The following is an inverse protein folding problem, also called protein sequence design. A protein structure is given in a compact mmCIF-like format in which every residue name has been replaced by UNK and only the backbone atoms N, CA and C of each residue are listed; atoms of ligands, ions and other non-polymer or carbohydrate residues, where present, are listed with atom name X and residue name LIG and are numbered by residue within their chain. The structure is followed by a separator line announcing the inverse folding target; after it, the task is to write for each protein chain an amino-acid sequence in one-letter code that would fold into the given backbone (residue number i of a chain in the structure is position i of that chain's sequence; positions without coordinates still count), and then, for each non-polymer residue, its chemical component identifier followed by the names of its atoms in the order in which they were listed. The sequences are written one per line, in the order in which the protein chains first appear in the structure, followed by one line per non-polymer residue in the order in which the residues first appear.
data_IF_891000087693
#
_entry.id   IF_891000087693
#
_cell.length_a   1.000
_cell.length_b   1.000
_cell.length_c   1.000
_cell.angle_alpha   90.00
_cell.angle_beta   90.00
_cell.angle_gamma   90.00
#
_symmetry.space_group_name_H-M   'P 1'
#
loop_
_entity.id
_entity.type
_entity.pdbx_description
1 polymer ?
#
# COMPACT_ATOMS: atom_id res chain seq x y z
N UNK A 1 45.55 0.10 -1.45
CA UNK A 1 45.31 -1.98 -1.26
C UNK A 1 44.07 -1.86 -1.31
N UNK A 2 43.31 -2.82 -1.73
CA UNK A 2 41.37 -2.84 -1.65
C UNK A 2 41.28 -3.73 -0.26
N UNK A 3 40.83 -2.74 0.81
CA UNK A 3 39.86 -3.85 1.81
C UNK A 3 39.15 -5.01 1.84
N UNK A 4 39.71 -5.53 2.37
CA UNK A 4 39.19 -7.39 2.15
C UNK A 4 37.60 -6.80 2.15
N UNK A 5 36.50 -7.01 2.22
CA UNK A 5 35.09 -7.25 2.54
C UNK A 5 35.11 -7.68 4.23
N UNK A 6 34.45 -7.15 4.80
CA UNK A 6 34.09 -7.35 6.34
C UNK A 6 33.95 -8.75 6.45
N UNK A 7 34.32 -9.58 6.73
CA UNK A 7 33.59 -11.04 7.48
C UNK A 7 32.72 -11.49 7.89
N UNK A 8 31.43 -11.76 6.85
CA UNK A 8 30.34 -12.09 7.43
C UNK A 8 29.75 -12.43 8.80
N UNK A 9 29.28 -12.03 9.53
CA UNK A 9 29.18 -12.21 11.06
C UNK A 9 28.92 -13.27 10.84
N UNK A 10 28.79 -14.71 12.20
CA UNK A 10 28.72 -15.68 12.24
C UNK A 10 27.14 -15.38 12.12
N UNK A 11 26.17 -16.61 11.75
CA UNK A 11 24.85 -16.37 11.62
C UNK A 11 24.15 -16.46 12.87
N UNK A 12 24.08 -15.17 13.17
CA UNK A 12 23.19 -15.28 14.53
C UNK A 12 21.74 -16.09 14.68
N UNK A 13 21.51 -16.76 15.66
CA UNK A 13 20.33 -17.95 15.81
C UNK A 13 19.19 -16.57 15.57
N UNK A 14 18.74 -17.55 14.20
CA UNK A 14 17.15 -17.13 14.31
C UNK A 14 16.20 -16.31 15.11
N UNK A 15 16.51 -14.82 15.86
CA UNK A 15 15.44 -13.97 16.97
C UNK A 15 14.38 -14.04 16.32
N UNK A 16 13.39 -14.56 17.18
CA UNK A 16 11.75 -15.13 16.65
C UNK A 16 11.67 -13.35 16.77
N UNK A 17 10.24 -12.81 16.01
CA UNK A 17 9.80 -11.75 15.82
C UNK A 17 9.71 -10.83 17.58
N UNK A 18 10.63 -9.90 18.55
CA UNK A 18 10.01 -9.48 19.29
C UNK A 18 8.54 -8.78 19.73
N UNK A 19 7.46 -9.45 20.17
CA UNK A 19 6.08 -8.90 20.39
C UNK A 19 6.12 -7.40 20.41
N UNK A 20 6.69 -6.60 21.25
CA UNK A 20 6.94 -5.24 20.96
C UNK A 20 7.24 -4.83 19.91
N UNK A 21 7.95 -5.25 18.79
CA UNK A 21 7.99 -4.51 17.64
C UNK A 21 7.08 -4.95 16.47
N UNK A 22 6.15 -5.59 16.90
CA UNK A 22 4.83 -6.01 16.10
C UNK A 22 4.22 -4.88 15.47
N UNK A 23 3.99 -3.83 16.22
CA UNK A 23 3.34 -2.73 15.87
C UNK A 23 3.95 -2.05 14.30
N UNK A 24 5.29 -2.32 14.39
CA UNK A 24 6.15 -1.02 13.39
C UNK A 24 6.12 -2.03 11.92
N UNK A 25 5.66 -3.20 11.94
CA UNK A 25 5.18 -3.77 10.60
C UNK A 25 3.59 -3.12 10.09
N UNK A 26 2.94 -3.15 11.19
CA UNK A 26 1.16 -2.42 10.45
C UNK A 26 1.45 -1.96 9.76
N UNK A 27 1.91 -0.65 9.43
CA UNK A 27 2.21 0.53 8.54
C UNK A 27 2.39 0.11 7.40
N UNK A 28 3.61 -0.82 6.95
CA UNK A 28 4.48 -1.27 5.87
C UNK A 28 3.51 -2.26 5.19
N UNK A 29 2.64 -2.70 5.69
CA UNK A 29 1.86 -4.10 5.64
C UNK A 29 0.71 -3.38 4.39
N UNK A 30 0.25 -2.63 5.37
CA UNK A 30 -1.36 -1.97 4.91
C UNK A 30 -0.68 -1.82 3.47
N UNK A 31 0.07 -0.65 3.66
CA UNK A 31 1.19 0.16 2.35
C UNK A 31 1.35 -0.87 1.69
N UNK A 32 2.06 -1.91 1.75
CA UNK A 32 2.28 -3.17 0.45
C UNK A 32 1.40 -3.54 -0.21
N UNK A 33 -0.03 -4.02 0.72
CA UNK A 33 -1.11 -4.43 0.27
C UNK A 33 -1.97 -3.23 -0.64
N UNK A 34 -1.59 -2.10 -0.44
CA UNK A 34 -2.68 -0.75 -0.81
C UNK A 34 -3.11 -1.65 -2.55
N UNK A 35 -4.18 -1.33 -2.67
CA UNK A 35 -4.96 -1.16 -4.56
C UNK A 35 -5.60 -0.91 -4.70
N UNK A 36 -6.40 -0.31 -3.94
CA UNK A 36 -8.38 -0.39 -3.97
C UNK A 36 -8.54 0.72 -5.20
N UNK A 37 -7.63 2.00 -5.06
CA UNK A 37 -7.59 2.77 -5.90
C UNK A 37 -7.99 2.48 -7.06
N UNK A 38 -6.77 0.98 -7.88
CA UNK A 38 -6.75 0.62 -9.05
C UNK A 38 -7.28 -0.01 -9.16
N UNK A 39 -7.83 -1.36 -8.31
CA UNK A 39 -8.43 -2.04 -8.24
C UNK A 39 -9.78 -1.75 -9.25
N UNK A 40 -10.62 -0.49 -8.46
CA UNK A 40 -12.08 0.00 -8.96
C UNK A 40 -11.46 0.10 -10.97
N UNK A 41 -10.43 0.90 -10.78
CA UNK A 41 -10.28 1.43 -12.25
C UNK A 41 -9.88 0.18 -13.24
N UNK A 42 -9.48 -1.00 -12.46
CA UNK A 42 -9.45 -2.05 -13.41
C UNK A 42 -11.29 -2.75 -13.41
N UNK A 43 -11.88 -2.62 -12.10
CA UNK A 43 -13.35 -2.97 -12.28
C UNK A 43 -14.36 -2.26 -13.67
N UNK A 44 -14.02 -1.04 -13.88
CA UNK A 44 -14.46 0.22 -14.67
C UNK A 44 -14.19 -0.33 -16.19
N UNK A 45 -12.55 -0.83 -16.31
CA UNK A 45 -12.06 -0.88 -17.44
C UNK A 45 -12.76 -2.51 -17.80
N UNK A 46 -13.16 -3.24 -16.71
CA UNK A 46 -13.89 -4.76 -16.89
C UNK A 46 -14.96 -4.68 -17.34
N UNK A 47 -15.64 -3.61 -16.77
CA UNK A 47 -16.96 -3.82 -17.23
C UNK A 47 -17.38 -3.14 -18.60
N UNK A 48 -16.77 -2.39 -19.12
CA UNK A 48 -17.11 -2.38 -20.36
C UNK A 48 -16.98 -3.74 -21.51
N UNK A 49 -16.69 -4.84 -21.19
CA UNK A 49 -16.46 -6.04 -21.86
C UNK A 49 -16.92 -7.39 -21.10
N UNK A 50 -16.49 -7.68 -19.82
CA UNK A 50 -17.20 -8.87 -19.29
C UNK A 50 -16.79 -8.89 -17.62
N UNK A 51 -17.51 -8.49 -16.53
CA UNK A 51 -17.55 -7.79 -15.09
C UNK A 51 -17.17 -9.54 -14.36
N UNK A 52 -17.59 -10.55 -15.08
CA UNK A 52 -17.73 -12.14 -14.33
C UNK A 52 -15.87 -11.98 -14.14
N UNK A 53 -14.64 -11.81 -14.60
CA UNK A 53 -13.81 -12.40 -14.13
C UNK A 53 -12.83 -11.37 -12.84
N UNK A 54 -13.75 -10.62 -12.62
CA UNK A 54 -13.01 -9.29 -11.84
C UNK A 54 -12.51 -9.60 -10.03
N UNK A 55 -13.01 -10.79 -9.46
CA UNK A 55 -12.91 -11.06 -8.09
C UNK A 55 -11.70 -12.47 -8.52
N UNK A 56 -11.82 -13.14 -9.48
CA UNK A 56 -10.67 -14.23 -9.49
C UNK A 56 -9.44 -13.55 -10.32
N UNK A 57 -9.74 -12.11 -10.93
CA UNK A 57 -8.32 -11.27 -11.27
C UNK A 57 -7.76 -10.49 -10.25
N UNK A 58 -8.00 -10.07 -9.38
CA UNK A 58 -8.02 -9.51 -7.94
C UNK A 58 -7.74 -10.18 -7.29
N UNK A 59 -8.49 -11.30 -6.74
CA UNK A 59 -7.72 -12.30 -5.53
C UNK A 59 -6.38 -12.64 -6.28
N UNK A 60 -6.14 -13.54 -7.74
CA UNK A 60 -4.88 -13.95 -7.76
C UNK A 60 -3.81 -13.19 -7.79
N UNK A 61 -4.20 -11.92 -7.92
CA UNK A 61 -3.33 -10.79 -7.83
C UNK A 61 -2.65 -10.41 -7.02
N UNK A 62 -3.51 -10.56 -5.85
CA UNK A 62 -3.17 -10.42 -4.64
C UNK A 62 -2.01 -11.75 -3.56
N UNK A 63 -2.79 -13.02 -4.23
CA UNK A 63 -2.01 -14.09 -4.14
C UNK A 63 -0.63 -13.85 -4.67
N UNK A 64 -0.28 -13.83 -5.62
CA UNK A 64 0.64 -13.78 -6.11
C UNK A 64 1.77 -12.66 -5.74
N UNK A 65 1.54 -11.08 -5.16
CA UNK A 65 1.79 -10.61 -4.59
C UNK A 65 2.04 -10.75 -2.96
N UNK A 66 1.38 -11.50 -2.41
CA UNK A 66 2.15 -12.00 -1.03
C UNK A 66 3.07 -13.04 -1.44
N UNK A 67 3.01 -13.81 -2.01
CA UNK A 67 4.03 -14.84 -2.12
C UNK A 67 5.54 -14.05 -2.72
N UNK A 68 5.21 -13.13 -3.82
CA UNK A 68 6.71 -12.10 -3.61
C UNK A 68 7.13 -11.40 -3.03
N UNK A 69 6.30 -10.94 -1.92
CA UNK A 69 7.13 -10.25 -0.92
C UNK A 69 7.28 -11.18 -0.04
N UNK A 70 7.31 -12.53 0.55
CA UNK A 70 7.26 -13.13 1.54
C UNK A 70 8.16 -14.03 1.30
N UNK A 71 8.42 -14.25 -0.32
CA UNK A 71 10.13 -14.96 -0.75
C UNK A 71 11.05 -13.72 -0.89
N UNK A 72 10.70 -12.48 -1.26
CA UNK A 72 12.19 -11.61 -1.70
C UNK A 72 12.55 -10.91 0.11
N UNK A 73 11.50 -11.39 0.87
CA UNK A 73 11.56 -10.41 2.35
C UNK A 73 12.39 -12.16 3.12
N UNK A 74 12.21 -13.34 3.02
CA UNK A 74 12.83 -13.98 3.31
C UNK A 74 14.17 -14.10 2.98
N UNK A 75 14.24 -14.13 1.61
CA UNK A 75 15.81 -13.93 0.90
C UNK A 75 16.52 -13.06 1.23
N UNK A 76 16.10 -11.66 1.22
CA UNK A 76 16.62 -10.62 1.61
C UNK A 76 17.42 -10.76 3.54
N UNK A 77 16.66 -11.58 4.09
CA UNK A 77 16.23 -11.18 5.83
C UNK A 77 17.68 -12.68 5.99
N UNK A 78 17.34 -13.96 5.33
CA UNK A 78 18.37 -14.99 5.26
C UNK A 78 20.06 -14.24 4.73
N UNK A 79 20.06 -12.95 4.28
CA UNK A 79 21.34 -12.65 3.33
C UNK A 79 22.03 -11.82 4.26
N UNK A 80 20.99 -10.84 4.86
CA UNK A 80 21.60 -9.55 5.81
C UNK A 80 21.19 -10.05 7.40
N UNK A 81 20.31 -10.71 7.80
CA UNK A 81 20.00 -10.88 9.31
C UNK A 81 19.63 -9.84 9.94
N UNK A 82 19.66 -9.22 11.14
CA UNK A 82 19.03 -8.15 11.61
C UNK A 82 19.83 -6.56 11.44
N UNK A 83 21.15 -7.07 10.71
CA UNK A 83 22.00 -6.20 10.13
C UNK A 83 21.60 -5.08 9.58
N UNK A 84 20.27 -5.56 9.03
CA UNK A 84 19.88 -4.88 7.36
C UNK A 84 18.84 -3.52 8.05
N UNK A 85 19.39 -2.43 6.38
CA UNK A 85 19.14 -1.12 6.38
C UNK A 85 17.38 -1.38 6.45
N UNK A 86 16.43 0.04 7.02
CA UNK A 86 15.27 -0.31 6.74
C UNK A 86 15.13 -0.06 5.09
N UNK A 87 15.82 0.43 4.28
CA UNK A 87 15.92 0.72 2.72
C UNK A 87 17.13 -0.22 2.46
N UNK A 88 16.74 -1.88 1.66
CA UNK A 88 17.38 -2.76 1.65
C UNK A 88 18.01 -2.27 0.06
N UNK A 89 18.26 -1.70 -0.62
CA UNK A 89 18.84 -0.78 -1.27
C UNK A 89 20.21 -0.44 -1.18
N UNK A 90 20.55 0.48 0.31
CA UNK A 90 21.25 1.18 1.01
C UNK A 90 22.44 0.40 1.34
N UNK A 91 21.85 -1.30 1.66
CA UNK A 91 23.10 -1.69 1.99
C UNK A 91 23.92 -2.69 0.98
N UNK A 92 23.43 -2.39 -0.52
CA UNK A 92 23.98 -2.62 -1.35
C UNK A 92 25.30 -2.62 -1.69
N UNK A 93 26.45 -3.34 -2.01
CA UNK A 93 27.81 -3.25 -2.54
C UNK A 93 27.77 -1.65 -3.68
N UNK A 94 28.43 -0.94 -3.74
CA UNK A 94 28.73 0.47 -4.10
C UNK A 94 28.49 0.20 -6.23
N UNK A 95 28.92 -0.66 -6.36
CA UNK A 95 28.47 -0.86 -7.73
C UNK A 95 27.34 -1.47 -8.64
N UNK A 96 26.78 -2.62 -7.65
CA UNK A 96 25.47 -2.81 -7.55
C UNK A 96 24.29 -1.89 -7.44
N UNK A 97 24.61 -0.84 -6.18
CA UNK A 97 23.81 0.43 -5.69
C UNK A 97 23.51 1.27 -7.26
N UNK A 98 24.28 1.27 -7.43
CA UNK A 98 24.07 2.82 -8.62
C UNK A 98 23.16 2.13 -9.80
N UNK A 99 23.51 0.91 -10.15
CA UNK A 99 22.54 -0.11 -11.34
C UNK A 99 21.42 0.17 -10.81
N UNK A 100 21.14 -0.25 -9.48
CA UNK A 100 19.88 -0.62 -8.97
C UNK A 100 19.19 0.33 -8.93
N UNK A 101 19.34 1.27 -8.12
CA UNK A 101 18.67 2.67 -8.02
C UNK A 101 18.39 3.46 -8.99
N UNK A 102 19.62 3.15 -10.55
CA UNK A 102 18.60 3.83 -11.75
C UNK A 102 17.49 2.84 -11.75
N UNK A 103 17.96 1.50 -11.74
CA UNK A 103 16.80 0.57 -12.52
C UNK A 103 15.02 0.61 -11.61
N UNK A 104 15.19 0.75 -10.12
CA UNK A 104 14.65 1.06 -9.40
C UNK A 104 14.32 2.61 -9.76
N UNK A 105 14.47 3.52 -10.08
CA UNK A 105 14.17 4.65 -10.30
C UNK A 105 13.10 5.21 -11.90
N UNK A 106 13.96 4.07 -12.87
CA UNK A 106 13.16 4.27 -13.95
C UNK A 106 11.49 3.28 -14.21
N UNK A 107 11.65 1.57 -13.31
CA UNK A 107 10.45 1.12 -12.86
C UNK A 107 9.52 1.88 -12.08
N UNK A 108 9.87 2.93 -10.86
CA UNK A 108 8.99 3.64 -10.50
C UNK A 108 8.30 4.79 -11.33
N UNK A 109 9.37 5.30 -11.79
CA UNK A 109 9.25 6.70 -12.90
C UNK A 109 7.77 5.49 -13.70
N UNK A 110 8.09 4.44 -14.49
CA UNK A 110 6.93 4.08 -15.18
C UNK A 110 5.87 3.38 -14.46
N UNK A 111 5.87 2.91 -13.03
CA UNK A 111 4.95 2.57 -12.02
C UNK A 111 3.78 3.89 -11.50
N UNK A 112 4.69 4.46 -11.76
CA UNK A 112 4.03 6.27 -11.07
C UNK A 112 2.91 6.85 -12.28
N UNK A 113 3.10 6.60 -13.21
CA UNK A 113 2.27 6.58 -14.16
C UNK A 113 0.68 5.84 -14.17
N UNK A 114 1.09 4.89 -14.13
CA UNK A 114 -0.32 3.70 -13.86
C UNK A 114 -0.87 3.93 -12.28
N UNK A 115 0.06 4.26 -11.31
CA UNK A 115 -0.51 4.43 -10.18
C UNK A 115 -1.69 5.90 -10.27
N UNK A 116 -1.07 6.76 -10.56
CA UNK A 116 -1.49 7.99 -11.01
C UNK A 116 -2.82 8.29 -12.13
N UNK A 117 -2.96 6.73 -12.48
CA UNK A 117 -4.50 6.91 -13.63
C UNK A 117 -5.82 7.16 -13.25
N UNK A 118 -5.84 6.92 -11.90
CA UNK A 118 -6.84 6.96 -11.30
C UNK A 118 -7.42 8.45 -10.64
N UNK A 119 -6.18 8.72 -9.94
CA UNK A 119 -5.99 9.96 -9.56
C UNK A 119 -6.56 11.19 -10.50
N UNK A 120 -5.57 10.71 -11.75
CA UNK A 120 -5.99 11.96 -12.94
C UNK A 120 -7.47 11.95 -13.24
N UNK A 121 -8.03 10.62 -12.98
CA UNK A 121 -9.59 10.42 -13.57
C UNK A 121 -10.30 11.17 -12.37
N UNK A 122 -10.37 11.26 -11.33
CA UNK A 122 -11.31 12.04 -10.07
C UNK A 122 -10.60 13.40 -10.36
N UNK A 123 -9.84 13.69 -10.32
CA UNK A 123 -9.10 15.19 -10.18
C UNK A 123 -9.80 15.66 -11.74
N UNK A 124 -9.66 15.55 -12.67
CA UNK A 124 -10.79 15.59 -14.17
C UNK A 124 -11.57 15.74 -13.78
N UNK A 125 -12.59 14.93 -13.47
CA UNK A 125 -13.89 14.86 -12.97
C UNK A 125 -14.59 16.07 -12.18
N UNK A 126 -13.77 16.13 -10.82
CA UNK A 126 -13.98 17.32 -10.00
C UNK A 126 -14.00 18.62 -10.51
N UNK A 127 -12.67 18.72 -11.56
CA UNK A 127 -11.88 20.20 -12.01
C UNK A 127 -12.98 20.41 -13.35
N UNK A 128 -13.06 19.64 -14.36
CA UNK A 128 -13.22 20.08 -15.40
C UNK A 128 -14.66 18.97 -16.10
N UNK A 129 -15.26 18.60 -15.38
CA UNK A 129 -16.76 18.54 -15.68
C UNK A 129 -17.77 19.15 -15.36
N UNK A 130 -17.42 20.22 -14.21
CA UNK A 130 -18.54 21.08 -13.53
C UNK A 130 -18.35 22.46 -14.28
N UNK A 131 -17.18 22.64 -15.36
CA UNK A 131 -16.34 24.26 -15.50
C UNK A 131 -16.08 24.15 -17.33
N UNK A 132 -16.52 23.08 -18.01
CA UNK A 132 -16.30 22.75 -19.24
C UNK A 132 -14.63 23.58 -19.91
N UNK A 133 -13.59 23.45 -19.17
CA UNK A 133 -12.50 23.46 -18.91
C UNK A 133 -12.09 23.66 -20.42
N UNK A 134 -10.86 24.17 -21.34
CA UNK A 134 -10.63 24.16 -22.61
C UNK A 134 -9.79 23.39 -22.75
N UNK A 135 -9.57 22.50 -23.34
CA UNK A 135 -8.32 21.67 -23.72
C UNK A 135 -6.72 21.91 -23.09
N UNK A 136 -6.41 22.76 -23.15
CA UNK A 136 -4.99 23.21 -22.62
C UNK A 136 -4.77 23.19 -21.29
N UNK A 137 -5.95 22.97 -20.47
CA UNK A 137 -6.05 23.09 -18.73
C UNK A 137 -5.75 21.55 -18.78
N UNK A 138 -5.89 20.53 -19.11
CA UNK A 138 -5.81 19.09 -18.86
C UNK A 138 -4.42 19.08 -18.70
N UNK A 139 -3.43 19.39 -19.57
CA UNK A 139 -1.72 19.16 -19.25
C UNK A 139 -1.36 19.85 -18.18
N UNK A 140 -1.92 21.17 -18.17
CA UNK A 140 -1.61 22.05 -16.83
C UNK A 140 -2.40 21.30 -15.12
N UNK A 141 -3.41 20.80 -15.31
CA UNK A 141 -4.13 20.27 -14.08
C UNK A 141 -3.13 18.94 -13.93
N UNK A 142 -2.33 17.87 -14.86
CA UNK A 142 -1.91 16.97 -14.63
C UNK A 142 -0.48 17.51 -13.82
N UNK A 143 -0.35 18.11 -14.56
CA UNK A 143 1.80 18.76 -14.34
C UNK A 143 1.21 19.60 -13.09
N UNK A 144 0.45 19.82 -12.06
CA UNK A 144 0.00 20.99 -11.10
C UNK A 144 0.01 19.34 -9.99
N UNK A 145 -0.73 18.44 -10.68
CA UNK A 145 -0.69 17.39 -9.27
C UNK A 145 0.57 16.72 -9.20
N UNK A 146 1.28 16.01 -10.38
CA UNK A 146 2.90 15.76 -10.12
C UNK A 146 3.75 16.96 -9.43
N UNK A 147 3.64 17.55 -9.71
CA UNK A 147 4.48 19.04 -8.96
C UNK A 147 4.05 18.91 -8.00
N UNK A 148 2.63 18.52 -7.15
CA UNK A 148 2.67 18.97 -5.67
C UNK A 148 2.92 17.22 -5.20
N UNK A 149 2.86 16.40 -5.84
CA UNK A 149 3.29 14.85 -5.54
C UNK A 149 4.89 14.87 -5.05
N UNK A 150 5.70 15.38 -6.09
CA UNK A 150 7.06 15.96 -6.21
C UNK A 150 7.43 17.08 -5.19
N UNK A 151 6.97 18.19 -4.86
CA UNK A 151 6.65 18.71 -3.88
C UNK A 151 6.80 18.22 -2.32
N UNK A 152 5.78 16.73 -1.90
CA UNK A 152 5.84 16.13 -0.79
C UNK A 152 6.85 15.54 -0.62
N UNK A 153 7.12 14.52 -1.74
CA UNK A 153 8.77 13.89 -1.90
C UNK A 153 9.46 14.69 -1.61
N UNK A 154 9.75 15.92 -2.13
CA UNK A 154 11.20 16.86 -1.43
C UNK A 154 11.02 16.86 -0.14
N UNK A 155 9.92 17.08 0.32
CA UNK A 155 9.88 18.10 1.94
C UNK A 155 10.27 16.74 3.03
N UNK A 156 9.79 15.02 2.19
CA UNK A 156 9.62 14.14 3.28
C UNK A 156 11.19 13.46 3.62
N UNK A 157 11.99 13.81 4.74
CA UNK A 157 13.47 13.04 4.64
C UNK A 157 13.36 11.39 4.95
N UNK A 158 12.10 11.09 5.21
CA UNK A 158 12.60 9.43 5.57
C UNK A 158 11.27 8.86 5.17
N UNK A 159 11.53 7.47 4.57
CA UNK A 159 11.05 6.70 3.61
C UNK A 159 9.98 5.94 4.70
N UNK A 160 10.72 5.17 5.36
CA UNK A 160 10.30 4.40 6.51
C UNK A 160 8.76 4.97 7.40
N UNK A 161 8.97 6.29 7.57
CA UNK A 161 8.18 7.28 8.55
C UNK A 161 6.92 7.57 7.65
N UNK A 162 7.37 8.01 6.88
CA UNK A 162 6.10 8.17 5.33
C UNK A 162 5.43 7.03 4.89
N UNK A 163 5.91 5.90 4.62
CA UNK A 163 5.20 4.58 4.26
C UNK A 163 4.25 4.17 5.49
N UNK A 164 5.05 4.25 6.96
CA UNK A 164 4.43 3.46 7.74
C UNK A 164 3.24 4.36 8.40
N UNK A 165 3.54 5.80 8.57
CA UNK A 165 2.38 6.79 8.37
C UNK A 165 1.30 6.75 7.08
N UNK A 166 1.31 6.72 5.42
CA UNK A 166 0.67 6.85 4.56
C UNK A 166 -0.37 5.54 5.16
N UNK A 167 0.51 3.97 5.13
CA UNK A 167 -0.34 2.69 5.73
C UNK A 167 -1.01 2.59 6.48
N UNK A 168 -0.31 3.01 7.86
CA UNK A 168 -1.59 3.14 9.10
C UNK A 168 -2.62 4.09 9.24
N UNK A 169 -2.88 5.13 8.95
CA UNK A 169 -3.62 6.35 8.48
C UNK A 169 -5.01 6.04 7.34
N UNK A 170 -4.05 6.72 5.69
CA UNK A 170 -4.50 6.78 5.24
C UNK A 170 -5.81 5.51 4.38
N UNK A 171 -4.06 4.96 4.58
CA UNK A 171 -5.15 3.16 3.72
C UNK A 171 -5.56 2.73 4.74
N UNK A 172 -5.25 2.39 6.09
CA UNK A 172 -6.14 2.10 6.93
C UNK A 172 -7.75 2.40 7.39
N UNK A 173 -7.93 3.92 6.96
CA UNK A 173 -8.84 4.66 7.07
C UNK A 173 -9.79 3.86 5.62
N UNK A 174 -9.02 3.95 4.42
CA UNK A 174 -10.06 3.46 3.12
C UNK A 174 -10.17 1.94 2.80
N UNK A 175 -8.88 0.88 3.72
CA UNK A 175 -9.05 -0.42 3.38
C UNK A 175 -9.96 -1.18 4.22
N UNK A 176 -10.03 -0.54 5.39
CA UNK A 176 -10.69 -1.28 6.65
C UNK A 176 -11.81 -0.79 7.27
N UNK A 177 -11.65 0.73 7.27
CA UNK A 177 -12.87 1.55 8.35
C UNK A 177 -13.51 1.63 6.99
N UNK A 178 -13.86 2.55 6.09
CA UNK A 178 -14.73 2.54 5.07
C UNK A 178 -15.36 1.91 4.26
N UNK A 179 -14.83 0.36 4.04
CA UNK A 179 -15.89 -0.72 3.93
C UNK A 179 -16.94 -1.08 4.88
N UNK A 180 -16.14 -1.39 6.05
CA UNK A 180 -16.80 -2.07 7.06
C UNK A 180 -17.89 -0.65 7.40
N UNK A 181 -18.06 0.40 7.36
CA UNK A 181 -18.92 1.55 7.46
C UNK A 181 -19.58 1.45 6.47
N UNK A 182 -19.72 0.92 5.18
CA UNK A 182 -20.74 1.10 4.01
C UNK A 182 -21.18 -0.01 4.48
N UNK A 183 -20.70 -1.25 4.72
CA UNK A 183 -21.42 -2.26 4.86
C UNK A 183 -22.78 -2.36 5.96
N UNK A 184 -22.24 -1.94 6.96
CA UNK A 184 -23.23 -1.92 8.16
C UNK A 184 -24.24 -0.72 8.10
N UNK A 185 -23.98 0.49 7.28
CA UNK A 185 -24.78 1.86 6.82
C UNK A 185 -26.20 1.20 5.14
N UNK A 186 -25.42 0.53 4.79
CA UNK A 186 -26.16 -0.24 3.34
C UNK A 186 -27.02 -1.45 3.45
N UNK A 187 -27.29 -1.87 4.52
CA UNK A 187 -27.81 -3.41 4.97
C UNK A 187 -28.96 -2.47 5.74
N UNK A 188 -29.92 -3.32 4.68
CA UNK A 188 -31.35 -3.29 5.14
C UNK A 188 -31.75 -3.85 6.74
N UNK A 189 -32.34 -2.81 7.23
CA UNK A 189 -32.87 -3.44 8.31
C UNK A 189 -33.97 -4.46 8.60
N UNK A 190 -34.41 -5.15 7.40
CA UNK A 190 -35.01 -6.06 7.78
C UNK A 190 -34.89 -6.99 7.81
N UNK A 191 -35.42 -7.92 9.00
CA UNK A 191 -35.23 -9.45 9.54
C UNK A 191 -34.77 -10.47 8.32
N UNK A 192 -33.23 -10.53 8.43
CA UNK A 192 -33.06 -11.52 7.24
C UNK A 192 -33.80 -12.95 7.83
N UNK A 193 -34.45 -13.34 6.20
CA UNK A 193 -34.87 -14.98 6.65
C UNK A 193 -34.12 -15.73 7.56
N UNK A 194 -34.53 -16.64 8.13
CA UNK A 194 -33.64 -17.60 9.21
C UNK A 194 -32.38 -18.09 8.46
N UNK A 195 -32.65 -18.80 7.11
CA UNK A 195 -31.30 -19.08 6.57
C UNK A 195 -30.27 -18.53 6.42
N UNK A 196 -30.64 -17.17 6.09
CA UNK A 196 -29.02 -16.03 5.86
C UNK A 196 -29.14 -15.16 7.23
N UNK A 197 -29.56 -15.73 8.33
CA UNK A 197 -29.28 -15.04 9.70
C UNK A 197 -28.19 -15.16 10.37
N UNK A 198 -26.76 -16.45 10.12
CA UNK A 198 -25.83 -16.33 10.57
C UNK A 198 -24.89 -16.11 9.32
N UNK A 199 -24.99 -15.78 8.21
CA UNK A 199 -24.17 -15.33 7.46
C UNK A 199 -24.22 -13.46 7.54
N UNK A 200 -25.60 -13.20 7.94
CA UNK A 200 -25.37 -11.98 7.92
C UNK A 200 -25.07 -11.53 9.28
N UNK A 201 -24.90 -12.41 10.12
CA UNK A 201 -24.07 -12.00 11.61
C UNK A 201 -22.92 -12.07 11.34
N UNK A 202 -21.92 -12.72 10.87
CA UNK A 202 -20.98 -13.05 10.64
C UNK A 202 -20.47 -11.74 9.60
N UNK A 203 -20.76 -11.58 8.62
CA UNK A 203 -20.63 -10.26 7.98
C UNK A 203 -20.55 -8.70 8.71
N UNK A 204 -21.69 -8.56 9.39
CA UNK A 204 -21.58 -7.54 10.32
C UNK A 204 -20.31 -7.60 11.69
N UNK A 205 -20.18 -8.82 11.58
CA UNK A 205 -18.98 -9.11 12.68
C UNK A 205 -18.02 -8.58 11.58
N UNK A 206 -17.79 -9.39 11.11
CA UNK A 206 -16.84 -8.92 10.05
C UNK A 206 -16.26 -7.60 9.56
N UNK A 207 -17.32 -6.89 9.89
CA UNK A 207 -17.26 -5.90 9.35
C UNK A 207 -17.08 -4.35 10.37
N UNK A 208 -17.56 -4.90 11.77
CA UNK A 208 -17.03 -4.06 12.91
C UNK A 208 -15.64 -4.49 12.80
N UNK A 209 -15.19 -6.01 13.06
CA UNK A 209 -13.39 -6.54 13.06
C UNK A 209 -12.73 -5.61 12.35
N UNK A 210 -13.16 -5.25 10.80
CA UNK A 210 -12.30 -4.52 10.06
C UNK A 210 -11.96 -2.62 10.80
N UNK A 211 -13.23 -2.42 10.96
CA UNK A 211 -12.89 -1.20 11.59
C UNK A 211 -12.59 -0.70 12.86
N UNK A 212 -12.75 -1.73 13.69
CA UNK A 212 -11.64 -2.02 14.85
C UNK A 212 -9.95 -2.39 14.55
N UNK A 213 -10.36 -3.13 13.72
CA UNK A 213 -8.62 -3.07 13.43
C UNK A 213 -7.74 -1.86 12.57
N UNK A 214 -8.57 -1.13 11.37
CA UNK A 214 -8.13 0.10 10.97
C UNK A 214 -8.39 1.26 11.82
N UNK A 215 -8.93 1.46 13.11
CA UNK A 215 -8.96 2.15 13.96
C UNK A 215 -7.61 2.35 14.70
N UNK A 216 -7.75 0.40 15.33
CA UNK A 216 -6.43 0.73 16.67
C UNK A 216 -5.07 0.12 15.59
N UNK A 217 -4.65 -0.20 14.23
CA UNK A 217 -3.94 -0.08 13.40
C UNK A 217 -3.40 1.17 12.81
N UNK A 218 -3.82 2.06 12.93
CA UNK A 218 -4.16 3.55 12.56
C UNK A 218 -3.61 4.59 13.89
N UNK A 219 -3.68 3.85 14.67
CA UNK A 219 -3.61 4.67 16.90
C UNK A 219 -1.97 4.48 16.54
N UNK A 220 -1.99 3.16 16.84
CA UNK A 220 -0.54 2.36 16.49
C UNK A 220 0.56 2.41 15.96
N UNK A 221 0.09 2.32 14.40
CA UNK A 221 1.02 3.07 13.58
C UNK A 221 1.24 4.20 13.47
N UNK A 222 0.81 5.08 14.01
CA UNK A 222 1.09 6.53 14.13
C UNK A 222 1.93 6.47 15.72
N UNK A 223 1.47 6.08 16.97
CA UNK A 223 2.78 5.88 18.12
C UNK A 223 3.95 5.64 17.51
N UNK A 224 3.81 4.41 16.38
CA UNK A 224 5.38 3.82 16.53
C UNK A 224 5.86 4.87 15.23
N UNK A 225 5.18 5.50 14.30
CA UNK A 225 6.00 6.50 13.19
C UNK A 225 6.11 7.79 14.33
N UNK A 226 6.03 8.49 15.14
CA UNK A 226 6.68 9.39 16.10
C UNK A 226 8.06 8.89 16.43
N UNK A 227 9.49 9.55 16.16
CA UNK A 227 10.45 9.30 16.46
C UNK A 227 10.62 9.45 18.11
N UNK A 228 11.06 8.78 18.80
CA UNK A 228 11.34 8.72 20.15
C UNK A 228 13.12 9.40 20.20
#
# INVERSE_FOLDING_TARGET
MPQSPPAAPPPSPLHLAVPAKLGDWFGPSVFAFEGMGTALSIYEAMELQDPRPFFNVVSSAYVVTFFLYVGLASFVYSAWGDGIAKVVIDDLPKMSSLTSEIALSVILALSFVLQMTPVFHVVERVVHQPRMLPHWAWPITRSSVVAFVALVGYTVPDMETMVNLTGSVAFSAIGFVLPGLFYLKLRPESKPPSRNRMSTLVNVAASWAMVVTGIVGAVWGVISAVPR
#
